data_IF_519399898124
#
_entry.id   IF_519399898124
#
_cell.length_a   1.000
_cell.length_b   1.000
_cell.length_c   1.000
_cell.angle_alpha   90.00
_cell.angle_beta   90.00
_cell.angle_gamma   90.00
#
_symmetry.space_group_name_H-M   'P 1'
#
loop_
_entity.id
_entity.type
_entity.pdbx_description
1 polymer ?
#
# COMPACT_ATOMS: atom_id res chain seq x y z
N UNK A 1 -29.90 -40.12 -16.64
CA UNK A 1 -29.80 -39.70 -15.70
C UNK A 1 -28.44 -38.81 -15.32
N UNK A 2 -27.97 -39.06 -16.40
CA UNK A 2 -26.05 -38.87 -16.29
C UNK A 2 -25.91 -37.02 -16.65
N UNK A 3 -26.71 -36.92 -17.30
CA UNK A 3 -26.59 -35.04 -17.23
C UNK A 3 -27.23 -34.27 -16.53
N UNK A 4 -28.10 -34.99 -15.59
CA UNK A 4 -28.18 -34.14 -14.24
C UNK A 4 -27.19 -34.13 -13.45
N UNK A 5 -25.90 -35.53 -13.36
CA UNK A 5 -25.15 -35.62 -12.24
C UNK A 5 -23.84 -33.96 -13.24
N UNK A 6 -24.16 -34.14 -14.31
CA UNK A 6 -23.25 -33.32 -15.05
C UNK A 6 -23.60 -31.58 -14.21
N UNK A 7 -24.95 -31.00 -14.62
CA UNK A 7 -25.31 -30.14 -14.28
C UNK A 7 -25.32 -29.94 -12.52
N UNK A 8 -25.44 -30.89 -11.87
CA UNK A 8 -25.05 -31.01 -10.67
C UNK A 8 -23.70 -30.52 -10.18
N UNK A 9 -23.05 -31.31 -10.50
CA UNK A 9 -21.46 -31.49 -10.46
C UNK A 9 -20.82 -30.05 -11.04
N UNK A 10 -20.96 -29.68 -12.04
CA UNK A 10 -20.94 -28.09 -12.40
C UNK A 10 -21.39 -26.47 -11.68
N UNK A 11 -22.36 -27.06 -11.34
CA UNK A 11 -23.21 -26.11 -10.18
C UNK A 11 -22.39 -25.75 -9.38
N UNK A 12 -22.08 -27.28 -8.11
CA UNK A 12 -20.86 -27.11 -7.03
C UNK A 12 -19.40 -26.40 -7.56
N UNK A 13 -19.07 -27.11 -8.61
CA UNK A 13 -18.04 -26.43 -9.07
C UNK A 13 -17.94 -25.04 -9.60
N UNK A 14 -18.85 -24.18 -9.79
CA UNK A 14 -18.95 -22.86 -10.08
C UNK A 14 -19.43 -22.09 -8.87
N UNK A 15 -20.05 -22.49 -7.59
CA UNK A 15 -19.91 -21.98 -6.32
C UNK A 15 -18.77 -21.38 -5.54
N UNK A 16 -18.32 -22.78 -5.80
CA UNK A 16 -16.64 -22.21 -4.97
C UNK A 16 -15.92 -21.33 -5.14
N UNK A 17 -15.62 -21.07 -6.73
CA UNK A 17 -14.90 -19.64 -6.99
C UNK A 17 -15.94 -18.44 -6.67
N UNK A 18 -16.93 -18.26 -6.09
CA UNK A 18 -17.67 -16.96 -5.82
C UNK A 18 -17.38 -16.83 -4.51
N UNK A 19 -16.37 -17.26 -3.43
CA UNK A 19 -16.26 -16.74 -2.22
C UNK A 19 -14.39 -15.64 -2.60
N UNK A 20 -14.36 -15.41 -3.52
CA UNK A 20 -12.99 -14.77 -3.79
C UNK A 20 -13.86 -12.84 -3.58
N UNK A 21 -14.49 -12.50 -2.54
CA UNK A 21 -14.54 -11.24 -2.04
C UNK A 21 -13.59 -10.55 -1.30
N UNK A 22 -12.57 -9.72 -2.22
CA UNK A 22 -11.53 -8.56 -1.52
C UNK A 22 -11.97 -8.23 -0.51
N UNK A 23 -12.06 -7.75 1.01
CA UNK A 23 -12.68 -7.09 1.92
C UNK A 23 -12.37 -6.14 1.29
N UNK A 24 -13.45 -4.90 1.62
CA UNK A 24 -13.82 -3.66 1.64
C UNK A 24 -12.09 -2.90 2.26
N UNK A 25 -11.44 -2.19 0.99
CA UNK A 25 -10.07 -1.69 1.63
C UNK A 25 -10.32 -1.18 2.86
N UNK A 26 -10.01 -0.32 3.60
CA UNK A 26 -9.95 0.51 4.83
C UNK A 26 -10.06 1.71 4.52
N UNK A 27 -10.95 2.66 5.29
CA UNK A 27 -10.95 4.04 4.26
C UNK A 27 -9.55 4.49 5.01
N UNK A 28 -8.87 5.02 4.41
CA UNK A 28 -7.82 5.97 3.91
C UNK A 28 -7.59 6.82 5.49
N UNK A 29 -6.68 6.62 5.98
CA UNK A 29 -5.99 7.28 7.36
C UNK A 29 -6.57 8.81 7.25
N UNK A 30 -6.78 9.93 7.83
CA UNK A 30 -6.98 11.19 7.41
C UNK A 30 -5.57 11.49 7.18
N UNK A 31 -5.73 12.10 6.00
CA UNK A 31 -4.32 12.74 5.75
C UNK A 31 -4.07 14.16 6.55
N UNK A 32 -3.33 13.94 7.38
CA UNK A 32 -3.01 15.19 8.46
C UNK A 32 -3.16 16.72 7.89
N UNK A 33 -3.31 17.60 8.77
CA UNK A 33 -3.50 19.01 7.92
C UNK A 33 -1.79 18.91 7.49
N UNK A 34 -1.67 19.71 6.30
CA UNK A 34 -0.42 20.01 6.15
C UNK A 34 -0.37 22.20 6.45
N UNK A 35 -0.34 21.99 7.64
CA UNK A 35 0.14 23.34 8.30
C UNK A 35 1.20 23.40 7.13
N UNK A 36 1.27 23.96 6.47
CA UNK A 36 1.77 25.57 6.01
C UNK A 36 2.79 26.00 6.22
N UNK A 37 4.00 25.39 6.82
CA UNK A 37 5.49 25.23 6.90
C UNK A 37 6.06 24.13 6.09
N UNK A 38 6.48 23.60 4.70
CA UNK A 38 7.11 22.69 4.36
C UNK A 38 8.34 22.42 5.07
N UNK A 39 8.21 21.33 6.31
CA UNK A 39 9.31 21.19 7.08
C UNK A 39 10.93 21.02 5.80
N UNK A 40 11.87 20.84 6.38
CA UNK A 40 13.10 20.18 5.31
C UNK A 40 12.80 18.88 5.12
N UNK A 41 12.86 18.30 4.04
CA UNK A 41 13.12 16.57 4.42
C UNK A 41 14.05 16.74 5.50
N UNK A 42 13.08 15.47 6.12
CA UNK A 42 14.42 14.54 7.07
C UNK A 42 16.05 13.96 6.64
N UNK A 43 16.91 13.88 7.06
CA UNK A 43 18.21 13.99 6.36
C UNK A 43 18.30 12.64 5.94
N UNK A 44 17.37 11.31 6.76
CA UNK A 44 17.54 9.90 6.47
C UNK A 44 17.08 9.64 4.91
N UNK A 45 15.57 10.71 4.88
CA UNK A 45 15.01 10.77 3.49
C UNK A 45 16.30 11.87 2.72
N UNK A 46 16.50 12.47 2.70
CA UNK A 46 17.46 13.46 2.34
C UNK A 46 18.36 12.15 1.83
N UNK A 47 19.25 11.46 2.56
CA UNK A 47 20.76 10.61 2.00
C UNK A 47 19.74 9.50 0.83
N UNK A 48 19.01 9.76 1.01
CA UNK A 48 18.59 8.76 0.14
C UNK A 48 18.37 8.83 -1.66
N UNK A 49 17.46 9.89 -1.12
CA UNK A 49 16.94 10.70 -2.49
C UNK A 49 18.50 11.30 -3.19
N UNK A 50 19.22 12.14 -2.68
CA UNK A 50 20.44 12.16 -3.04
C UNK A 50 21.73 11.18 -3.05
N UNK A 51 21.12 9.86 -2.99
CA UNK A 51 22.18 8.58 -3.21
C UNK A 51 23.99 8.78 -2.63
N UNK A 52 23.49 9.22 -1.08
CA UNK A 52 24.89 9.73 -0.44
C UNK A 52 24.98 8.80 0.49
N UNK A 53 26.01 8.44 0.75
CA UNK A 53 26.72 6.88 1.87
C UNK A 53 26.17 7.82 3.31
N UNK A 54 26.19 9.50 3.75
CA UNK A 54 26.27 9.80 4.70
C UNK A 54 24.68 10.92 5.05
N UNK A 55 23.97 10.69 6.20
CA UNK A 55 22.71 11.60 6.05
C UNK A 55 23.64 13.06 6.86
N UNK A 56 24.66 12.99 7.69
CA UNK A 56 25.56 14.19 8.17
C UNK A 56 25.41 15.51 7.46
N UNK A 57 25.26 15.44 5.84
CA UNK A 57 25.16 16.94 5.55
C UNK A 57 23.72 17.27 5.57
N UNK A 58 22.93 16.77 5.61
CA UNK A 58 21.52 16.81 5.52
C UNK A 58 21.46 17.11 7.10
N UNK A 59 21.76 16.93 8.22
CA UNK A 59 21.42 17.23 9.34
C UNK A 59 21.06 19.02 9.99
N UNK A 60 20.63 19.22 10.61
CA UNK A 60 20.20 20.85 10.78
C UNK A 60 21.26 21.29 11.43
N UNK A 61 22.27 22.23 11.10
CA UNK A 61 23.16 23.49 11.46
C UNK A 61 24.33 22.77 11.05
N UNK A 62 24.57 21.88 9.81
CA UNK A 62 25.87 21.21 9.33
C UNK A 62 26.19 22.02 7.65
N UNK A 63 25.17 23.08 7.38
CA UNK A 63 25.66 23.87 6.64
C UNK A 63 25.54 25.42 7.14
N UNK A 64 26.84 25.87 7.41
CA UNK A 64 27.16 27.02 7.96
C UNK A 64 27.15 28.35 6.27
#
# INVERSE_FOLDING_TARGET
MKSIKIYLATGVFLLSFASCVAPPRPPKPPKHPRHSKAKPMPPGHAKKVFGTKSARPFAPGQRK
#
